data_IF_373144051888
#
_entry.id   IF_373144051888
#
_cell.length_a   1.000
_cell.length_b   1.000
_cell.length_c   1.000
_cell.angle_alpha   90.00
_cell.angle_beta   90.00
_cell.angle_gamma   90.00
#
_symmetry.space_group_name_H-M   'P 1'
#
loop_
_entity.id
_entity.type
_entity.pdbx_description
1 polymer ?
#
# COMPACT_ATOMS: atom_id res chain seq x y z
N UNK A 1 14.13 -28.57 15.27
CA UNK A 1 15.13 -27.00 14.24
C UNK A 1 13.72 -26.54 13.78
N UNK A 2 13.19 -25.44 13.92
CA UNK A 2 12.27 -24.49 13.09
C UNK A 2 12.79 -24.28 12.06
N UNK A 3 12.21 -24.35 10.64
CA UNK A 3 12.22 -24.49 9.63
C UNK A 3 12.38 -22.94 9.41
N UNK A 4 13.48 -21.53 9.70
CA UNK A 4 13.26 -20.04 9.51
C UNK A 4 12.55 -20.25 7.89
N UNK A 5 11.21 -20.13 8.05
CA UNK A 5 10.46 -20.04 7.17
C UNK A 5 10.87 -18.57 6.38
N UNK A 6 11.90 -18.19 5.41
CA UNK A 6 12.14 -17.12 4.60
C UNK A 6 11.26 -16.96 3.43
N UNK A 7 10.50 -15.98 3.81
CA UNK A 7 9.48 -15.61 2.62
C UNK A 7 10.14 -14.59 2.04
N UNK A 8 10.66 -14.65 0.70
CA UNK A 8 10.75 -13.95 -0.37
C UNK A 8 10.38 -13.05 -0.20
N UNK A 9 10.89 -11.63 0.14
CA UNK A 9 9.79 -10.47 -0.27
C UNK A 9 9.50 -10.61 -1.96
N UNK A 10 8.93 -10.32 -2.19
CA UNK A 10 7.70 -10.01 -3.39
C UNK A 10 8.36 -8.87 -4.20
N UNK A 11 9.25 -8.79 -5.31
CA UNK A 11 9.89 -7.77 -5.67
C UNK A 11 8.45 -6.38 -6.19
N UNK A 12 8.78 -5.45 -5.40
CA UNK A 12 8.05 -4.26 -5.34
C UNK A 12 6.92 -3.99 -6.59
N UNK A 13 7.59 -3.78 -7.55
CA UNK A 13 7.04 -3.49 -9.25
C UNK A 13 6.63 -4.55 -10.08
N UNK A 14 6.49 -5.80 -9.35
CA UNK A 14 6.39 -6.72 -9.78
C UNK A 14 4.68 -6.67 -10.16
N UNK A 15 4.20 -6.23 -9.14
CA UNK A 15 2.62 -5.67 -9.09
C UNK A 15 1.93 -4.96 -9.97
N UNK A 16 2.95 -4.19 -11.03
CA UNK A 16 2.83 -3.17 -11.42
C UNK A 16 2.24 -3.92 -12.59
N UNK A 17 3.38 -4.58 -13.48
CA UNK A 17 3.30 -5.72 -14.46
C UNK A 17 1.93 -6.55 -14.13
N UNK A 18 2.13 -7.18 -13.34
CA UNK A 18 0.71 -8.40 -13.04
C UNK A 18 -0.71 -7.19 -13.16
N UNK A 19 -0.88 -6.06 -12.74
CA UNK A 19 -1.87 -5.43 -12.94
C UNK A 19 -1.94 -4.81 -13.92
N UNK A 20 -0.90 -4.54 -15.42
CA UNK A 20 -0.98 -3.67 -16.35
C UNK A 20 -0.97 -2.43 -15.71
N UNK A 21 -0.76 -1.92 -14.92
CA UNK A 21 -0.69 -0.36 -14.38
C UNK A 21 0.49 -0.15 -13.64
N UNK A 22 0.92 1.56 -14.00
CA UNK A 22 1.76 1.53 -13.30
C UNK A 22 0.98 2.44 -11.67
N UNK A 23 0.82 1.68 -10.56
CA UNK A 23 0.21 2.27 -9.88
C UNK A 23 0.64 3.61 -9.04
N UNK A 24 2.11 3.93 -8.82
CA UNK A 24 2.55 4.66 -8.40
C UNK A 24 3.06 6.33 -9.05
N UNK A 25 3.10 6.06 -10.47
CA UNK A 25 3.22 7.17 -11.76
C UNK A 25 4.55 7.19 -11.39
N UNK A 26 5.45 6.09 -11.21
CA UNK A 26 7.38 5.66 -11.60
C UNK A 26 7.36 6.27 -12.47
N UNK A 27 8.29 6.93 -13.51
CA UNK A 27 9.04 6.71 -14.26
C UNK A 27 9.85 5.49 -15.08
N UNK A 28 10.43 5.43 -13.72
CA UNK A 28 11.21 4.10 -14.10
C UNK A 28 10.48 2.69 -13.37
N UNK A 29 9.12 2.51 -13.55
CA UNK A 29 8.37 1.48 -13.35
C UNK A 29 8.31 0.14 -14.43
N UNK A 30 9.22 -0.92 -14.25
CA UNK A 30 8.96 -2.14 -15.26
C UNK A 30 8.18 -2.16 -16.26
N UNK A 31 6.81 -1.43 -15.48
CA UNK A 31 5.58 -2.06 -16.49
C UNK A 31 5.26 -0.80 -17.71
N UNK A 32 6.25 0.32 -17.54
CA UNK A 32 6.75 1.59 -18.94
C UNK A 32 7.23 0.99 -20.14
N UNK A 33 8.37 -0.23 -19.77
CA UNK A 33 8.94 -0.85 -20.45
C UNK A 33 8.84 -2.45 -20.70
N UNK A 34 8.26 -3.00 -20.55
CA UNK A 34 7.07 -4.10 -20.55
C UNK A 34 5.91 -4.35 -20.16
N UNK A 35 4.94 -3.82 -20.80
CA UNK A 35 3.44 -3.99 -20.45
C UNK A 35 2.76 -5.49 -20.39
N UNK A 36 3.82 -6.54 -20.80
CA UNK A 36 3.40 -7.57 -20.26
C UNK A 36 3.16 -8.30 -19.02
N UNK A 37 2.58 -9.67 -18.54
CA UNK A 37 2.95 -9.98 -17.12
C UNK A 37 4.21 -10.21 -16.45
N UNK A 38 4.41 -10.66 -15.05
CA UNK A 38 5.91 -11.08 -15.18
C UNK A 38 5.29 -12.86 -15.36
N UNK A 39 7.22 -13.08 -15.54
CA UNK A 39 7.56 -14.70 -15.32
C UNK A 39 7.00 -15.56 -16.90
N UNK A 40 7.25 -16.57 -17.10
CA UNK A 40 7.55 -17.21 -18.54
C UNK A 40 6.16 -16.87 -19.49
N UNK A 41 5.23 -17.18 -18.27
CA UNK A 41 3.78 -17.15 -19.48
C UNK A 41 2.72 -15.52 -19.55
N UNK A 42 3.92 -14.40 -19.10
CA UNK A 42 3.55 -13.39 -18.93
C UNK A 42 2.90 -12.58 -20.44
N UNK A 43 3.57 -13.29 -21.33
CA UNK A 43 3.42 -12.79 -22.80
C UNK A 43 1.88 -13.35 -23.51
N UNK A 44 1.56 -14.39 -22.77
CA UNK A 44 -0.20 -15.02 -23.02
C UNK A 44 -1.71 -13.74 -22.58
N UNK A 45 -1.77 -13.45 -23.87
CA UNK A 45 -3.17 -12.87 -23.69
C UNK A 45 -3.92 -13.93 -23.37
N UNK A 46 -5.06 -13.48 -22.52
CA UNK A 46 -6.15 -14.35 -21.92
C UNK A 46 -7.16 -13.45 -22.21
N UNK A 47 -8.15 -12.87 -22.68
CA UNK A 47 -9.57 -12.66 -22.01
C UNK A 47 -10.08 -12.38 -21.12
N UNK A 48 -10.16 -11.42 -20.23
CA UNK A 48 -10.58 -11.68 -19.08
C UNK A 48 -11.82 -12.37 -18.66
N UNK A 49 -12.21 -12.52 -17.51
CA UNK A 49 -13.63 -12.51 -17.29
C UNK A 49 -14.31 -11.62 -16.37
N UNK A 50 -15.40 -11.81 -16.26
CA UNK A 50 -15.93 -10.72 -15.78
C UNK A 50 -16.11 -10.26 -13.99
N UNK A 51 -15.56 -11.67 -13.63
CA UNK A 51 -14.84 -11.97 -11.95
C UNK A 51 -13.27 -11.66 -11.94
N UNK A 52 -12.48 -11.63 -13.17
CA UNK A 52 -10.88 -11.44 -12.94
C UNK A 52 -10.99 -9.81 -13.54
N UNK A 53 -11.72 -8.88 -13.83
CA UNK A 53 -11.96 -7.78 -13.85
C UNK A 53 -11.73 -6.96 -13.08
N UNK A 54 -13.40 -7.93 -11.85
CA UNK A 54 -13.70 -7.05 -10.47
C UNK A 54 -12.30 -7.03 -9.41
N UNK A 55 -12.01 -8.69 -9.61
CA UNK A 55 -10.53 -9.34 -9.00
C UNK A 55 -9.02 -8.20 -9.47
N UNK A 56 -9.01 -8.04 -10.47
CA UNK A 56 -8.14 -6.96 -10.90
C UNK A 56 -8.64 -5.64 -10.33
N UNK A 57 -9.44 -5.00 -10.36
CA UNK A 57 -9.95 -3.75 -9.45
C UNK A 57 -9.56 -3.66 -8.06
N UNK A 58 -9.81 -5.09 -7.86
CA UNK A 58 -9.70 -5.05 -5.88
C UNK A 58 -8.25 -4.99 -5.71
N UNK A 59 -7.53 -5.83 -6.50
CA UNK A 59 -6.19 -6.06 -5.83
C UNK A 59 -4.83 -4.49 -6.92
N UNK A 60 -5.80 -3.73 -7.98
CA UNK A 60 -4.97 -2.86 -7.79
C UNK A 60 -5.28 -1.99 -6.84
N UNK A 61 -6.49 -1.56 -5.78
CA UNK A 61 -6.65 -0.47 -4.99
C UNK A 61 -5.68 -1.09 -3.68
N UNK A 62 -5.88 -2.52 -3.66
CA UNK A 62 -4.83 -3.16 -2.54
C UNK A 62 -3.73 -2.55 -2.64
N UNK A 63 -2.86 -2.62 -4.05
CA UNK A 63 -1.54 -2.79 -4.29
C UNK A 63 -1.12 -1.40 -4.20
N UNK A 64 -2.15 -0.23 -4.83
CA UNK A 64 -1.72 1.05 -4.57
C UNK A 64 -1.32 1.90 -2.92
N UNK A 65 -1.98 0.85 -1.67
CA UNK A 65 -2.08 1.29 -0.99
C UNK A 65 -0.43 0.69 -0.16
N UNK A 66 0.10 -0.25 -1.03
CA UNK A 66 1.03 -0.68 -0.67
C UNK A 66 1.05 -2.23 0.09
N UNK A 67 0.07 -3.24 -1.09
CA UNK A 67 -0.18 -4.25 -1.12
C UNK A 67 -0.62 -4.72 0.41
N UNK A 68 -1.60 -4.14 1.00
CA UNK A 68 -2.64 -4.15 1.72
C UNK A 68 -2.82 -6.01 1.70
N UNK A 69 -2.72 -6.38 3.11
CA UNK A 69 -3.12 -7.91 3.24
C UNK A 69 -4.51 -8.19 3.10
N UNK A 70 -5.21 -9.50 2.73
CA UNK A 70 -6.54 -9.84 2.25
C UNK A 70 -6.85 -9.65 3.61
N UNK A 71 -6.88 -10.05 4.75
CA UNK A 71 -7.71 -10.21 6.35
C UNK A 71 -7.79 -8.68 6.13
N UNK A 72 -6.87 -7.78 6.38
CA UNK A 72 -6.82 -6.54 6.84
C UNK A 72 -8.01 -5.85 5.85
N UNK A 73 -7.86 -5.80 4.19
CA UNK A 73 -8.18 -5.31 3.31
C UNK A 73 -10.06 -5.64 3.53
N UNK A 74 -9.99 -6.60 4.16
CA UNK A 74 -12.00 -7.21 4.49
C UNK A 74 -12.73 -6.78 5.34
N UNK A 75 -11.18 -6.48 6.62
CA UNK A 75 -11.67 -5.81 7.78
C UNK A 75 -12.07 -4.03 7.18
N UNK A 76 -11.22 -3.40 6.33
CA UNK A 76 -11.47 -2.15 6.32
C UNK A 76 -13.05 -2.38 5.06
N UNK A 77 -12.88 -3.31 4.57
CA UNK A 77 -14.41 -3.29 3.31
C UNK A 77 -15.59 -3.60 4.72
N UNK A 78 -15.76 -4.48 5.03
CA UNK A 78 -16.28 -4.63 6.35
C UNK A 78 -17.05 -3.75 7.24
N UNK A 79 -15.90 -2.35 7.79
CA UNK A 79 -16.04 -1.52 8.48
C UNK A 79 -16.95 -0.08 7.51
N UNK A 80 -16.36 0.05 6.65
CA UNK A 80 -17.09 0.51 5.21
C UNK A 80 -18.02 0.51 5.15
N UNK A 81 -18.84 -0.38 5.29
CA UNK A 81 -20.14 -1.20 4.65
C UNK A 81 -21.01 -0.64 5.66
N UNK A 82 -20.38 -1.06 7.41
CA UNK A 82 -21.20 -0.37 8.33
C UNK A 82 -21.44 1.15 8.85
N UNK A 83 -20.63 1.93 7.96
CA UNK A 83 -21.03 3.08 7.71
C UNK A 83 -21.97 3.90 6.82
N UNK A 84 -22.43 5.01 7.40
CA UNK A 84 -23.35 5.37 6.42
C UNK A 84 -22.94 6.08 5.07
N UNK A 85 -23.95 6.28 3.91
CA UNK A 85 -23.21 6.38 2.87
C UNK A 85 -22.89 6.06 1.76
N UNK A 86 -21.79 6.06 0.84
CA UNK A 86 -21.39 5.13 -0.24
C UNK A 86 -20.22 4.25 0.41
N UNK A 87 -20.25 3.12 0.19
CA UNK A 87 -19.21 2.42 0.93
C UNK A 87 -17.92 2.41 0.05
N UNK A 88 -18.02 2.73 -1.49
CA UNK A 88 -16.60 3.10 -1.94
C UNK A 88 -16.11 3.94 -1.63
N UNK A 89 -16.52 5.34 -1.34
CA UNK A 89 -16.35 7.07 -0.27
C UNK A 89 -15.07 6.47 1.02
N UNK A 90 -16.39 5.63 1.89
CA UNK A 90 -16.03 5.27 2.84
C UNK A 90 -15.12 4.21 2.99
N UNK A 91 -14.54 3.79 1.93
CA UNK A 91 -13.76 2.32 1.71
C UNK A 91 -12.06 3.30 1.71
N UNK A 92 -12.12 4.13 1.02
CA UNK A 92 -11.54 5.03 0.05
C UNK A 92 -10.70 5.81 1.31
N UNK A 93 -12.05 6.37 2.32
CA UNK A 93 -11.66 7.55 3.41
C UNK A 93 -10.51 6.74 4.36
N UNK A 94 -11.48 5.90 4.51
CA UNK A 94 -10.76 4.53 5.84
C UNK A 94 -9.25 4.71 5.29
N UNK A 95 -8.96 4.07 4.49
CA UNK A 95 -7.46 3.87 3.64
C UNK A 95 -6.89 4.89 3.33
N UNK A 96 -7.11 5.91 3.27
CA UNK A 96 -6.30 7.32 3.05
C UNK A 96 -5.97 7.48 4.80
N UNK A 97 -7.17 7.40 5.67
CA UNK A 97 -6.44 8.12 7.12
C UNK A 97 -5.43 7.09 7.91
N UNK A 98 -4.96 5.76 7.15
CA UNK A 98 -3.92 4.72 7.28
C UNK A 98 -2.66 5.85 7.74
N UNK A 99 -1.89 5.64 8.63
CA UNK A 99 -0.33 6.35 9.29
C UNK A 99 0.46 6.17 7.93
N UNK A 100 0.67 5.02 7.30
CA UNK A 100 1.74 4.96 5.91
C UNK A 100 1.23 5.91 4.68
N UNK A 101 -0.20 5.53 4.59
CA UNK A 101 -1.02 6.39 3.38
C UNK A 101 -0.70 7.90 3.98
N UNK A 102 -1.49 8.30 5.23
CA UNK A 102 -0.69 9.86 5.63
C UNK A 102 0.50 10.42 5.45
N UNK A 103 1.70 9.70 5.51
CA UNK A 103 2.89 9.77 5.56
C UNK A 103 3.27 10.41 4.26
N UNK A 104 2.44 9.20 2.92
CA UNK A 104 3.01 9.37 1.73
C UNK A 104 2.77 10.51 0.91
N UNK A 105 1.13 10.87 1.75
CA UNK A 105 0.36 11.86 0.85
C UNK A 105 1.28 13.21 1.50
N UNK A 106 1.32 13.44 2.89
CA UNK A 106 2.54 14.71 3.20
C UNK A 106 3.52 14.73 2.24
N UNK A 107 4.32 14.14 1.74
CA UNK A 107 5.29 13.67 0.88
C UNK A 107 6.29 13.79 1.74
N UNK A 108 6.38 13.50 3.08
CA UNK A 108 7.33 13.22 4.44
C UNK A 108 8.28 12.14 3.78
N UNK A 109 7.79 11.18 2.96
CA UNK A 109 8.67 10.07 2.42
C UNK A 109 8.13 9.89 0.69
N UNK A 110 9.18 8.96 0.17
CA UNK A 110 9.12 8.98 -1.59
C UNK A 110 7.91 7.96 -1.86
N UNK A 111 7.59 7.14 -0.98
CA UNK A 111 7.17 5.83 -1.32
C UNK A 111 6.21 5.45 -0.29
N UNK A 112 4.66 4.79 0.12
CA UNK A 112 4.01 4.02 0.30
C UNK A 112 5.03 2.81 1.55
N UNK A 113 5.99 2.17 0.84
CA UNK A 113 7.28 0.80 1.24
C UNK A 113 7.74 1.65 2.04
N UNK A 114 8.42 3.24 2.04
CA UNK A 114 9.09 3.99 2.83
C UNK A 114 9.07 4.25 3.72
N UNK A 115 7.56 4.48 4.23
CA UNK A 115 6.48 5.46 4.88
C UNK A 115 6.71 3.98 5.90
N UNK A 116 6.00 2.84 5.29
CA UNK A 116 6.14 1.68 6.08
C UNK A 116 7.74 1.24 6.98
N UNK A 117 8.35 1.32 6.34
CA UNK A 117 9.90 1.51 7.05
C UNK A 117 10.65 2.01 7.88
N UNK A 118 10.12 3.54 7.84
CA UNK A 118 10.34 4.64 8.76
C UNK A 118 9.06 3.81 9.62
N UNK A 119 8.10 3.94 9.65
CA UNK A 119 6.99 3.48 11.14
C UNK A 119 7.53 2.58 12.38
N UNK A 120 7.83 1.45 11.13
CA UNK A 120 8.46 -0.03 11.28
C UNK A 120 9.84 -0.11 12.48
N UNK A 121 10.47 1.13 11.85
CA UNK A 121 11.75 1.68 12.79
C UNK A 121 11.45 2.66 13.90
N UNK A 122 10.13 2.60 13.77
CA UNK A 122 9.84 3.84 15.13
C UNK A 122 10.41 5.27 14.92
N UNK A 123 10.78 5.79 13.63
CA UNK A 123 10.68 6.98 13.52
C UNK A 123 9.75 8.00 13.36
N UNK A 124 8.52 7.28 13.48
CA UNK A 124 7.62 8.60 13.50
C UNK A 124 6.83 8.62 15.06
N UNK A 125 6.41 9.67 15.50
CA UNK A 125 5.93 9.97 16.82
C UNK A 125 4.46 10.15 16.17
N UNK A 126 3.46 9.63 17.04
CA UNK A 126 2.03 10.28 16.87
C UNK A 126 1.61 10.93 17.97
N UNK A 127 0.81 12.10 18.49
CA UNK A 127 0.55 12.99 19.53
C UNK A 127 2.17 12.79 20.31
N UNK A 128 3.26 13.27 20.11
CA UNK A 128 4.26 12.76 20.97
C UNK A 128 4.98 11.13 21.16
N UNK A 129 3.70 10.55 21.42
CA UNK A 129 4.51 8.88 21.50
C UNK A 129 4.44 8.50 20.37
N UNK A 130 6.06 7.43 20.55
CA UNK A 130 6.35 6.37 19.33
C UNK A 130 5.56 5.60 18.89
N UNK A 131 5.16 5.84 17.57
CA UNK A 131 4.30 4.64 17.01
C UNK A 131 5.49 3.85 15.97
N UNK A 132 4.73 2.64 15.66
CA UNK A 132 5.60 1.79 15.07
C UNK A 132 4.83 0.91 14.19
N UNK A 133 3.28 1.32 14.38
CA UNK A 133 2.12 0.34 13.10
C UNK A 133 2.19 0.97 12.07
N UNK A 134 2.10 0.92 11.53
CA UNK A 134 1.52 1.74 9.82
C UNK A 134 0.47 1.60 9.46
N UNK A 135 -0.74 0.79 9.89
CA UNK A 135 -1.93 0.95 9.99
C UNK A 135 -3.00 1.06 11.08
N UNK A 136 -2.06 1.65 11.97
CA UNK A 136 -2.87 3.24 12.84
C UNK A 136 -4.05 4.00 11.82
N UNK A 137 -5.53 4.02 12.41
CA UNK A 137 -6.56 5.12 12.11
C UNK A 137 -5.93 6.21 12.44
N UNK A 138 -5.52 7.36 11.87
CA UNK A 138 -5.71 9.00 11.99
C UNK A 138 -6.84 9.38 12.40
N UNK A 139 -7.10 10.39 13.40
CA UNK A 139 -8.28 11.26 13.26
C UNK A 139 -7.78 12.38 12.86
N UNK A 140 -8.89 13.13 12.65
CA UNK A 140 -8.80 14.71 12.43
C UNK A 140 -8.43 15.09 13.88
N UNK A 141 -7.31 16.16 13.64
CA UNK A 141 -6.53 16.61 15.13
C UNK A 141 -5.09 16.06 15.34
N UNK A 142 -4.93 14.80 15.31
CA UNK A 142 -3.67 14.12 15.48
C UNK A 142 -2.41 14.74 14.63
N UNK A 143 -1.34 14.91 16.02
CA UNK A 143 -0.19 15.46 15.33
C UNK A 143 0.77 14.45 14.95
N UNK A 144 1.37 14.18 13.64
CA UNK A 144 2.83 13.41 13.06
C UNK A 144 3.94 13.91 12.94
N UNK A 145 5.16 13.45 13.96
CA UNK A 145 5.98 14.12 14.26
C UNK A 145 7.23 13.06 13.87
N UNK A 146 8.28 13.63 12.71
CA UNK A 146 9.42 12.58 12.82
C UNK A 146 10.69 12.88 13.28
N UNK A 147 11.32 11.76 14.07
CA UNK A 147 12.54 11.65 14.58
C UNK A 147 13.22 12.61 13.72
N UNK A 148 14.85 13.43 14.43
CA UNK A 148 15.43 14.12 13.59
C UNK A 148 16.17 13.07 12.69
N UNK A 149 16.57 12.21 13.40
CA UNK A 149 17.28 10.83 12.59
C UNK A 149 16.77 10.54 11.08
N UNK A 150 15.35 10.50 11.13
CA UNK A 150 14.69 10.52 9.76
C UNK A 150 14.50 11.55 8.85
N UNK A 151 14.46 12.83 9.16
CA UNK A 151 14.77 13.73 8.56
C UNK A 151 16.08 13.80 7.74
N UNK A 152 16.93 13.17 7.87
CA UNK A 152 18.32 12.82 7.33
C UNK A 152 18.87 12.27 6.44
N UNK A 153 17.03 10.92 6.23
CA UNK A 153 17.50 9.85 5.21
C UNK A 153 17.07 10.65 3.77
N UNK A 154 17.89 10.52 3.37
CA UNK A 154 17.54 11.01 1.41
C UNK A 154 16.08 10.47 1.15
N UNK A 155 15.57 11.25 0.05
CA UNK A 155 14.23 10.54 -0.53
C UNK A 155 14.33 9.64 -1.36
#
# INVERSE_FOLDING_TARGET
>A
MAKSDHKRHAAKHKIDRRLGVNLWGRPKSPVNAREYGPGQHGQRRKKPTDFGVQLMAKQKLKGYYGNIGEKQFKKYYNEAVRRKGDTGQNLVGILECRLDAVLYRAKLVPTVFSARQTINHGHVLLNGKRCNIASVLLKPGDEITLKDKAKTIPA
#
